data_IF_271141848731
#
_entry.id   IF_271141848731
#
_cell.length_a   1.000
_cell.length_b   1.000
_cell.length_c   1.000
_cell.angle_alpha   90.00
_cell.angle_beta   90.00
_cell.angle_gamma   90.00
#
_symmetry.space_group_name_H-M   'P 1'
#
loop_
_entity.id
_entity.type
_entity.pdbx_description
1 polymer ?
#
# COMPACT_ATOMS: atom_id res chain seq x y z
N UNK A 1 -4.66 11.09 17.29
CA UNK A 1 -4.04 9.57 17.84
C UNK A 1 -3.81 10.18 19.44
N UNK A 2 -4.22 9.97 20.31
CA UNK A 2 -4.26 10.14 22.00
C UNK A 2 -3.20 9.34 22.85
N UNK A 3 -2.51 9.58 23.43
CA UNK A 3 -1.57 8.43 24.17
C UNK A 3 -2.20 7.14 24.82
N UNK A 4 -3.50 7.31 25.23
CA UNK A 4 -4.54 5.82 24.72
C UNK A 4 -4.44 5.09 23.87
N UNK A 5 -4.72 5.78 22.42
CA UNK A 5 -4.62 4.94 21.47
C UNK A 5 -3.60 4.23 20.60
N UNK A 6 -2.12 5.47 21.36
CA UNK A 6 -0.87 4.12 21.33
C UNK A 6 -0.73 3.37 21.98
N UNK A 7 -0.57 3.32 23.41
CA UNK A 7 -1.07 2.17 24.48
C UNK A 7 -1.72 0.87 24.16
N UNK A 8 -2.97 1.66 23.31
CA UNK A 8 -3.98 0.01 23.15
C UNK A 8 -3.40 -0.94 21.87
N UNK A 9 -2.86 0.42 20.72
CA UNK A 9 -2.28 -0.23 19.57
C UNK A 9 -1.09 -1.08 19.90
N UNK A 10 -0.03 -0.32 20.63
CA UNK A 10 1.28 -1.35 21.06
C UNK A 10 0.80 -2.49 22.02
N UNK A 11 -0.20 -2.55 22.55
CA UNK A 11 -0.42 -3.68 23.41
C UNK A 11 -0.97 -5.06 22.86
N UNK A 12 -2.05 -4.47 21.64
CA UNK A 12 -2.69 -5.03 20.64
C UNK A 12 -1.24 -5.48 19.62
N UNK A 13 -0.40 -5.13 19.51
CA UNK A 13 0.63 -5.21 18.04
C UNK A 13 1.78 -6.22 19.58
N UNK A 14 1.65 -6.12 20.60
CA UNK A 14 3.01 -6.76 21.18
C UNK A 14 2.50 -8.41 21.38
N UNK A 15 0.99 -8.56 21.31
CA UNK A 15 0.26 -9.47 21.52
C UNK A 15 0.43 -10.18 20.21
N UNK A 16 0.21 -9.88 19.01
CA UNK A 16 0.05 -9.96 17.13
C UNK A 16 1.37 -10.68 16.85
N UNK A 17 2.61 -9.88 17.68
CA UNK A 17 3.86 -9.92 17.36
C UNK A 17 4.17 -11.71 17.68
N UNK A 18 3.50 -12.23 18.94
CA UNK A 18 3.27 -13.67 18.66
C UNK A 18 3.46 -14.40 17.65
N UNK A 19 2.93 -14.26 17.13
CA UNK A 19 1.89 -15.05 15.51
C UNK A 19 2.45 -14.32 14.49
N UNK A 20 3.88 -13.50 14.61
CA UNK A 20 4.29 -12.82 13.44
C UNK A 20 5.18 -13.65 13.21
N UNK A 21 5.91 -14.20 11.61
CA UNK A 21 6.34 -14.95 11.14
C UNK A 21 7.89 -13.95 11.08
N UNK A 22 7.91 -13.26 10.22
CA UNK A 22 8.37 -11.73 9.95
C UNK A 22 7.64 -10.77 9.77
N UNK A 23 8.40 -9.80 9.80
CA UNK A 23 8.29 -8.43 9.29
C UNK A 23 9.30 -8.17 7.72
N UNK A 24 8.70 -8.41 6.71
CA UNK A 24 9.14 -8.65 5.34
C UNK A 24 9.39 -7.11 4.86
N UNK A 25 10.23 -6.73 4.22
CA UNK A 25 10.57 -5.15 3.75
C UNK A 25 10.25 -5.24 2.05
N UNK A 26 10.54 -6.29 1.40
CA UNK A 26 9.96 -5.85 0.11
C UNK A 26 8.93 -7.42 -0.44
N UNK A 27 8.32 -6.92 -1.74
CA UNK A 27 6.89 -8.02 -2.05
C UNK A 27 7.27 -9.39 -2.71
N UNK A 28 8.84 -9.29 -2.83
CA UNK A 28 9.66 -10.76 -3.73
C UNK A 28 10.27 -11.81 -2.11
N UNK A 29 10.34 -10.97 -1.34
CA UNK A 29 10.54 -11.73 0.00
C UNK A 29 8.94 -12.26 0.43
N UNK A 30 7.99 -11.19 0.55
CA UNK A 30 6.63 -11.84 1.24
C UNK A 30 6.03 -12.99 -0.27
N UNK A 31 6.64 -12.58 -1.50
CA UNK A 31 5.68 -13.84 -2.10
C UNK A 31 6.52 -15.00 -2.14
N UNK A 32 7.80 -15.30 -1.52
CA UNK A 32 8.61 -16.05 -1.41
C UNK A 32 7.84 -17.12 -0.48
N UNK A 33 7.94 -16.20 1.04
CA UNK A 33 6.99 -16.86 2.14
C UNK A 33 5.50 -17.52 1.65
N UNK A 34 4.67 -16.54 1.11
CA UNK A 34 3.54 -17.24 1.06
C UNK A 34 3.42 -18.51 -0.08
N UNK A 35 4.10 -18.23 -0.84
CA UNK A 35 4.42 -19.21 -1.86
C UNK A 35 4.71 -20.68 -1.99
N UNK A 36 5.85 -20.43 -0.63
CA UNK A 36 6.25 -21.55 0.24
C UNK A 36 5.60 -22.59 1.22
N UNK A 37 4.09 -21.71 1.57
CA UNK A 37 3.55 -21.85 2.80
C UNK A 37 3.75 -21.35 3.93
N UNK A 38 4.81 -20.87 4.16
CA UNK A 38 5.23 -20.50 5.52
C UNK A 38 4.71 -19.20 6.11
N UNK A 39 3.96 -18.41 5.00
CA UNK A 39 2.68 -17.17 5.67
C UNK A 39 1.98 -17.74 5.27
N UNK A 40 0.64 -17.77 5.75
CA UNK A 40 -0.62 -18.10 4.88
C UNK A 40 -1.60 -16.89 5.18
N UNK A 41 -1.39 -15.89 5.50
CA UNK A 41 -2.53 -14.27 5.93
C UNK A 41 -1.03 -13.08 5.94
N UNK A 42 -0.81 -12.05 5.35
CA UNK A 42 -0.01 -11.05 5.09
C UNK A 42 -0.96 -9.63 4.60
N UNK A 43 -0.48 -8.37 5.33
CA UNK A 43 -0.51 -7.64 5.14
C UNK A 43 0.28 -7.30 3.65
N UNK A 44 -0.16 -6.61 2.70
CA UNK A 44 0.30 -6.28 1.58
C UNK A 44 0.37 -5.57 0.72
N UNK A 45 1.31 -4.90 -0.31
CA UNK A 45 0.43 -3.91 -1.30
C UNK A 45 -0.18 -4.44 -2.25
N UNK A 46 -1.04 -4.07 -2.90
CA UNK A 46 -1.59 -4.62 -4.43
C UNK A 46 -1.13 -4.82 -5.20
N UNK A 47 0.09 -4.91 -5.55
CA UNK A 47 1.00 -5.55 -6.70
C UNK A 47 1.48 -6.72 -6.67
N UNK A 48 1.89 -7.11 -4.58
CA UNK A 48 1.94 -8.45 -4.98
C UNK A 48 1.27 -9.27 -4.74
N UNK A 49 -0.44 -9.30 -4.36
CA UNK A 49 -1.31 -10.14 -4.73
C UNK A 49 -1.76 -10.61 -6.00
N UNK A 50 -1.59 -9.64 -6.85
CA UNK A 50 -1.91 -9.47 -8.19
C UNK A 50 -0.68 -10.34 -8.75
N UNK A 51 0.79 -10.03 -8.87
CA UNK A 51 1.62 -10.89 -9.38
C UNK A 51 1.63 -12.16 -8.78
N UNK A 52 1.67 -12.67 -7.60
CA UNK A 52 1.09 -13.44 -7.34
C UNK A 52 -0.08 -15.06 -7.75
N UNK A 53 -1.23 -14.07 -7.83
CA UNK A 53 -1.97 -14.47 -8.94
C UNK A 53 -1.74 -14.97 -10.33
N UNK A 54 -1.30 -14.14 -10.81
CA UNK A 54 -0.54 -14.32 -12.28
C UNK A 54 0.32 -15.45 -12.20
N UNK A 55 1.19 -15.55 -11.40
CA UNK A 55 2.51 -16.57 -11.53
C UNK A 55 1.50 -18.18 -11.11
N UNK A 56 0.05 -18.14 -11.11
CA UNK A 56 -1.28 -19.10 -10.47
C UNK A 56 -0.42 -19.56 -9.08
N UNK A 57 -0.69 -18.96 -8.35
CA UNK A 57 -0.34 -19.04 -6.48
C UNK A 57 -2.00 -18.82 -6.49
N UNK A 58 -2.37 -19.63 -5.46
CA UNK A 58 -3.79 -19.31 -4.57
C UNK A 58 -4.27 -18.65 -3.76
N UNK A 59 -3.93 -17.37 -3.88
CA UNK A 59 -3.63 -15.95 -3.05
C UNK A 59 -4.94 -15.19 -3.47
N UNK A 60 -5.63 -14.44 -2.49
CA UNK A 60 -6.53 -13.67 -2.55
C UNK A 60 -6.34 -12.20 -1.93
N UNK A 61 -6.88 -11.43 -2.48
CA UNK A 61 -6.50 -9.73 -1.78
C UNK A 61 -8.16 -9.52 -0.68
N UNK A 62 -8.02 -9.72 0.60
CA UNK A 62 -9.18 -8.97 0.93
C UNK A 62 -9.25 -7.58 1.32
N UNK A 63 -9.78 -6.41 0.72
CA UNK A 63 -9.93 -5.19 0.96
C UNK A 63 -11.27 -4.75 1.83
N UNK A 64 -11.61 -5.91 2.17
CA UNK A 64 -13.33 -5.10 2.91
C UNK A 64 -13.19 -6.39 4.45
N UNK A 65 -12.19 -5.05 4.89
CA UNK A 65 -11.76 -6.19 6.54
C UNK A 65 -13.15 -5.40 7.36
N UNK A 66 -13.40 -5.34 8.31
CA UNK A 66 -14.18 -5.30 9.06
C UNK A 66 -13.37 -3.85 9.57
N UNK A 67 -12.06 -3.82 10.33
CA UNK A 67 -11.64 -2.41 10.42
C UNK A 67 -11.64 -1.08 9.42
N UNK A 68 -11.60 -2.01 8.30
CA UNK A 68 -12.14 -1.19 7.17
C UNK A 68 -10.77 -1.31 5.86
N UNK A 69 -10.51 -0.73 5.18
CA UNK A 69 -9.28 -0.79 4.00
C UNK A 69 -8.21 0.28 4.08
N UNK A 70 -7.05 -0.18 4.28
CA UNK A 70 -6.15 1.17 4.01
C UNK A 70 -5.96 1.27 2.91
N UNK A 71 -5.50 2.87 2.51
CA UNK A 71 -5.01 3.41 1.50
C UNK A 71 -4.08 4.56 1.84
N UNK A 72 -2.95 4.86 0.50
CA UNK A 72 -2.48 5.77 0.23
C UNK A 72 -1.89 6.39 -0.61
N UNK A 73 -1.39 8.04 -0.98
CA UNK A 73 -1.13 8.07 -1.99
C UNK A 73 0.32 8.59 -2.35
N UNK A 74 0.50 7.92 -3.28
CA UNK A 74 1.93 8.77 -4.08
C UNK A 74 1.58 9.88 -4.94
N UNK A 75 2.65 11.06 -4.55
CA UNK A 75 2.52 11.82 -5.48
C UNK A 75 4.08 12.75 -5.65
N UNK A 76 4.20 13.22 -7.08
CA UNK A 76 5.33 14.43 -7.31
C UNK A 76 5.27 15.33 -7.18
N UNK A 77 6.43 15.68 -6.53
CA UNK A 77 6.79 16.94 -6.12
C UNK A 77 7.87 17.66 -6.49
N UNK A 78 7.56 19.38 -7.04
CA UNK A 78 8.58 20.05 -7.72
C UNK A 78 9.72 20.53 -6.79
N UNK A 79 10.95 20.30 -6.45
CA UNK A 79 11.92 20.89 -5.76
C UNK A 79 11.90 22.55 -5.85
N UNK A 80 11.53 23.35 -5.05
CA UNK A 80 11.47 24.88 -4.99
C UNK A 80 12.98 25.04 -5.62
N UNK A 81 14.42 24.16 -5.44
CA UNK A 81 15.87 24.81 -5.87
C UNK A 81 16.28 23.25 -6.82
N UNK A 82 15.41 22.75 -8.08
CA UNK A 82 15.47 21.63 -8.65
C UNK A 82 16.21 22.36 -9.81
N UNK A 83 17.35 21.66 -10.24
CA UNK A 83 17.82 22.15 -11.57
C UNK A 83 17.13 22.15 -12.75
N UNK A 84 16.10 21.79 -12.39
CA UNK A 84 15.07 21.52 -13.94
C UNK A 84 14.39 22.35 -14.18
N UNK A 85 13.62 22.82 -15.71
CA UNK A 85 12.73 23.89 -16.08
C UNK A 85 11.23 23.03 -15.40
N UNK A 86 10.71 24.34 -14.75
CA UNK A 86 9.09 23.49 -14.77
C UNK A 86 8.32 23.20 -15.85
N UNK A 87 8.48 23.43 -17.01
CA UNK A 87 8.03 23.14 -18.03
C UNK A 87 8.50 21.76 -18.15
N UNK A 88 9.37 21.21 -18.23
CA UNK A 88 9.66 20.01 -18.40
C UNK A 88 9.12 19.12 -17.23
N UNK A 89 8.91 19.34 -16.18
CA UNK A 89 8.28 18.77 -14.87
C UNK A 89 6.73 18.47 -15.35
N UNK A 90 6.12 19.80 -16.00
CA UNK A 90 4.62 19.49 -15.84
C UNK A 90 4.98 17.86 -17.36
N UNK A 91 5.66 18.26 -18.29
CA UNK A 91 5.40 17.53 -19.32
C UNK A 91 5.78 16.44 -18.56
N UNK A 92 6.47 16.12 -18.05
CA UNK A 92 6.45 14.31 -16.96
C UNK A 92 5.71 14.14 -16.10
N UNK A 93 4.97 14.98 -15.57
CA UNK A 93 3.44 14.92 -14.82
C UNK A 93 2.56 14.33 -15.41
N UNK A 94 2.30 15.02 -17.16
CA UNK A 94 1.86 14.72 -18.28
C UNK A 94 1.40 13.12 -18.74
N UNK A 95 2.49 13.29 -18.75
CA UNK A 95 3.16 11.69 -19.37
C UNK A 95 2.73 10.43 -18.26
N UNK A 96 3.52 10.54 -17.00
CA UNK A 96 2.39 10.11 -15.86
C UNK A 96 0.79 9.91 -15.87
N UNK A 97 0.42 10.58 -16.04
CA UNK A 97 -1.17 11.17 -16.09
C UNK A 97 -2.09 10.38 -17.67
N UNK A 98 -0.92 10.42 -18.69
CA UNK A 98 -1.80 9.92 -19.73
C UNK A 98 -2.48 8.42 -19.75
N UNK A 99 -3.83 8.26 -20.60
CA UNK A 99 -4.31 6.97 -20.68
C UNK A 99 -3.67 5.66 -20.47
N UNK A 100 -2.47 5.97 -21.53
CA UNK A 100 -1.92 4.85 -21.93
C UNK A 100 -1.15 4.50 -20.99
N UNK A 101 -0.31 5.47 -20.01
CA UNK A 101 0.41 5.22 -18.73
C UNK A 101 -0.29 4.68 -17.50
N UNK A 102 -1.47 5.32 -17.61
CA UNK A 102 -2.71 5.05 -16.64
C UNK A 102 -3.23 3.18 -16.93
N UNK A 103 -3.50 2.65 -17.83
CA UNK A 103 -3.78 1.78 -18.78
C UNK A 103 -2.47 0.60 -18.22
N UNK A 104 -1.22 1.03 -18.25
CA UNK A 104 -0.20 -0.21 -17.74
C UNK A 104 0.04 0.28 -16.24
N UNK A 105 -0.12 1.32 -15.82
CA UNK A 105 0.07 1.33 -14.18
C UNK A 105 -1.04 -0.21 -13.52
N UNK A 106 -2.39 -0.16 -14.09
CA UNK A 106 -3.26 -0.23 -13.64
C UNK A 106 -3.17 -1.85 -14.04
N UNK A 107 -2.71 -2.56 -15.29
CA UNK A 107 -2.66 -3.86 -15.87
C UNK A 107 -1.64 -4.32 -15.03
N UNK A 108 -0.57 -3.67 -14.90
CA UNK A 108 0.87 -4.03 -14.86
C UNK A 108 1.45 -4.35 -13.04
N UNK A 109 0.76 -3.12 -12.44
CA UNK A 109 1.11 -2.77 -11.02
C UNK A 109 -0.41 -2.87 -10.13
N UNK A 110 -1.16 -2.99 -10.86
CA UNK A 110 -2.61 -3.28 -9.63
C UNK A 110 -2.52 -1.95 -8.69
N UNK A 111 -2.27 -0.88 -9.21
CA UNK A 111 -2.04 0.91 -8.20
C UNK A 111 -3.26 1.51 -9.35
N UNK A 112 -3.92 2.61 -8.51
CA UNK A 112 -5.11 3.64 -9.18
C UNK A 112 -3.96 4.40 -9.87
N UNK A 113 -4.39 5.03 -10.79
CA UNK A 113 -4.06 6.82 -10.93
C UNK A 113 -4.64 7.56 -10.81
N UNK A 114 -3.98 8.71 -10.77
CA UNK A 114 -5.02 10.43 -10.12
C UNK A 114 -5.82 10.88 -11.48
N UNK A 115 -5.43 10.38 -12.82
CA UNK A 115 -6.53 10.47 -14.08
C UNK A 115 -7.96 9.74 -14.07
N UNK A 116 -8.85 10.70 -12.92
CA UNK A 116 -10.24 10.27 -13.07
C UNK A 116 -10.94 9.46 -14.70
N UNK A 117 -10.42 10.18 -15.73
CA UNK A 117 -11.35 10.21 -17.26
C UNK A 117 -10.45 9.03 -17.32
N UNK A 118 -9.04 8.50 -17.04
CA UNK A 118 -8.08 7.38 -17.87
C UNK A 118 -8.68 6.18 -16.85
N UNK A 119 -8.58 5.94 -15.99
CA UNK A 119 -9.49 5.38 -14.77
C UNK A 119 -10.87 4.97 -15.45
N UNK A 120 -11.98 5.66 -15.67
CA UNK A 120 -13.20 5.28 -15.98
C UNK A 120 -13.24 4.69 -17.38
N UNK A 121 -11.94 5.14 -18.45
CA UNK A 121 -11.48 4.37 -19.74
C UNK A 121 -11.41 3.06 -20.05
N UNK A 122 -10.71 2.80 -18.31
CA UNK A 122 -10.64 0.82 -18.56
C UNK A 122 -11.61 0.38 -17.96
N UNK A 123 -13.02 0.89 -17.39
CA UNK A 123 -13.69 0.20 -17.01
C UNK A 123 -13.85 -1.04 -15.66
N UNK A 124 -14.69 -0.90 -15.48
CA UNK A 124 -14.83 -1.38 -13.51
C UNK A 124 -14.84 -3.05 -13.65
N UNK A 125 -14.91 -3.93 -14.71
CA UNK A 125 -14.39 -5.12 -14.89
C UNK A 125 -12.75 -5.61 -14.55
N UNK A 126 -12.32 -4.40 -15.53
CA UNK A 126 -10.80 -4.48 -15.48
C UNK A 126 -10.03 -3.61 -13.89
N UNK A 127 -10.57 -3.17 -13.20
CA UNK A 127 -10.80 -2.38 -12.31
C UNK A 127 -10.47 -3.52 -11.15
N UNK A 128 -11.50 -4.25 -10.72
CA UNK A 128 -11.62 -5.10 -9.86
C UNK A 128 -11.12 -6.48 -10.52
N UNK A 129 -10.62 -7.10 -11.52
CA UNK A 129 -9.78 -7.71 -11.33
C UNK A 129 -8.15 -7.25 -11.30
N UNK A 130 -8.29 -5.91 -11.38
CA UNK A 130 -6.66 -5.48 -10.72
C UNK A 130 -6.80 -5.12 -9.01
N UNK A 131 -7.95 -5.67 -8.61
CA UNK A 131 -8.04 -5.21 -7.20
C UNK A 131 -8.34 -3.71 -7.16
N UNK A 132 -9.07 -3.09 -7.36
CA UNK A 132 -8.93 -1.71 -8.05
C UNK A 132 -10.52 -1.12 -7.34
N UNK A 133 -11.24 -1.96 -7.48
CA UNK A 133 -12.85 -1.91 -7.19
C UNK A 133 -13.14 -1.26 -6.27
N UNK A 134 -14.56 -0.77 -5.94
CA UNK A 134 -14.89 -0.16 -4.78
C UNK A 134 -14.95 -1.11 -3.87
N UNK A 135 -14.90 -0.29 -2.22
CA UNK A 135 -15.15 -0.97 -1.40
C UNK A 135 -15.98 -0.55 -0.41
N UNK A 136 -16.75 -0.77 0.29
CA UNK A 136 -18.30 -0.90 0.83
C UNK A 136 -17.80 -1.02 2.53
N UNK A 137 -16.29 -0.65 2.88
CA UNK A 137 -15.59 -0.62 4.33
C UNK A 137 -14.79 1.17 4.21
N UNK A 138 -14.90 1.30 5.51
CA UNK A 138 -14.48 2.66 5.68
C UNK A 138 -13.08 2.66 5.05
N UNK A 139 -12.76 3.64 4.18
CA UNK A 139 -10.99 3.72 3.72
C UNK A 139 -9.89 4.71 4.59
N UNK A 140 -9.01 4.10 5.27
CA UNK A 140 -8.06 4.79 6.19
C UNK A 140 -6.63 4.81 5.48
N UNK A 141 -6.89 6.15 5.40
CA UNK A 141 -6.30 6.91 4.61
C UNK A 141 -4.84 7.68 5.12
N UNK A 142 -3.47 7.01 4.84
CA UNK A 142 -2.55 7.43 5.87
C UNK A 142 -2.35 9.04 5.95
N UNK A 143 -2.68 9.79 6.92
CA UNK A 143 -2.51 10.99 7.03
C UNK A 143 -0.90 11.64 7.72
N UNK A 144 -0.52 12.74 7.28
CA UNK A 144 0.42 13.28 8.07
C UNK A 144 0.63 13.21 9.41
N UNK A 145 1.60 12.56 9.92
CA UNK A 145 1.88 12.64 11.27
C UNK A 145 3.24 13.27 11.98
N UNK A 146 2.76 14.39 13.04
CA UNK A 146 3.98 14.63 13.88
C UNK A 146 5.62 13.68 14.04
N UNK A 147 6.37 14.56 14.14
CA UNK A 147 7.64 13.64 14.04
C UNK A 147 7.57 13.30 15.32
N UNK A 148 7.40 13.64 16.43
CA UNK A 148 7.43 13.26 18.15
C UNK A 148 6.48 12.05 18.01
N UNK A 149 5.37 12.25 17.15
CA UNK A 149 4.59 10.43 17.32
C UNK A 149 4.93 9.40 16.14
N UNK A 150 5.94 10.05 15.10
CA UNK A 150 6.35 9.16 14.65
C UNK A 150 7.59 8.36 15.10
N UNK A 151 8.09 9.63 16.00
CA UNK A 151 9.62 8.78 16.24
C UNK A 151 9.28 7.72 17.67
N UNK A 152 8.56 8.26 18.16
CA UNK A 152 7.64 7.09 19.19
C UNK A 152 6.91 6.29 18.80
N UNK A 153 6.67 5.79 17.62
CA UNK A 153 6.13 4.67 17.07
C UNK A 153 7.30 3.60 16.61
N UNK A 154 8.22 4.52 16.01
CA UNK A 154 9.32 3.76 15.58
C UNK A 154 10.34 3.14 16.58
N UNK A 155 10.46 3.73 17.66
CA UNK A 155 10.97 3.17 18.86
C UNK A 155 10.36 2.22 19.57
N UNK A 156 9.10 2.50 19.98
CA UNK A 156 8.11 1.18 20.17
C UNK A 156 8.28 -0.13 19.32
N UNK A 157 8.10 0.19 18.15
CA UNK A 157 7.91 -0.81 17.22
C UNK A 157 9.14 -1.84 17.36
N UNK A 158 10.53 -1.40 16.96
CA UNK A 158 11.59 -2.11 17.27
C UNK A 158 11.81 -2.59 18.76
N UNK A 159 11.39 -2.10 19.71
CA UNK A 159 11.02 -2.79 20.76
C UNK A 159 10.36 -4.05 20.68
N UNK A 160 9.02 -4.03 19.82
CA UNK A 160 8.28 -5.00 19.99
C UNK A 160 8.96 -6.42 18.85
N UNK A 161 9.24 -5.81 17.95
CA UNK A 161 10.74 -6.39 17.31
C UNK A 161 11.35 -7.49 17.99
N UNK A 162 11.72 -6.89 18.94
CA UNK A 162 13.04 -7.64 19.70
C UNK A 162 12.35 -8.18 20.92
N UNK A 163 10.89 -8.28 20.79
CA UNK A 163 10.38 -9.36 22.15
C UNK A 163 10.37 -8.58 22.99
N UNK A 164 9.71 -6.97 23.36
CA UNK A 164 10.10 -6.65 24.90
C UNK A 164 8.48 -5.72 24.63
#
# INVERSE_FOLDING_TARGET
>A
ATDADFEVASAWLRDAHQHVRTYWADGAELAQLMGSGEVIVSWAWSETPATMAGEGLPVEANRSTVEGSSSWFCGYVNLANGPNSEDKMYDFFNAWMDPSSTEYIVSEWGYGNGNETAMAAIGSEALNDAGLGPVDVPVLAQVPMNQQLREKMIAEFEKIKAGF
#
